data_IF_091892574148
#
_entry.id   IF_091892574148
#
_cell.length_a   1.000
_cell.length_b   1.000
_cell.length_c   1.000
_cell.angle_alpha   90.00
_cell.angle_beta   90.00
_cell.angle_gamma   90.00
#
_symmetry.space_group_name_H-M   'P 1'
#
loop_
_entity.id
_entity.type
_entity.pdbx_description
1 polymer ?
#
# COMPACT_ATOMS: atom_id res chain seq x y z
N UNK A 1 8.50 17.14 -5.03
CA UNK A 1 7.99 18.13 -4.85
C UNK A 1 8.00 18.44 -2.84
N UNK A 2 8.09 17.44 -1.74
CA UNK A 2 8.34 17.60 -0.09
C UNK A 2 9.54 17.23 -0.29
N UNK A 3 10.52 17.17 -1.00
CA UNK A 3 11.70 17.04 -0.70
C UNK A 3 12.66 18.42 -1.25
N UNK A 4 11.75 19.13 -1.50
CA UNK A 4 11.89 20.90 -2.26
C UNK A 4 11.45 21.97 -1.81
N UNK A 5 10.31 21.37 -1.03
CA UNK A 5 9.31 22.77 -0.18
C UNK A 5 9.45 22.23 1.18
N UNK A 6 8.86 23.22 2.23
CA UNK A 6 8.77 23.07 3.56
C UNK A 6 7.20 22.30 3.55
N UNK A 7 6.62 21.83 3.04
CA UNK A 7 5.25 21.56 2.84
C UNK A 7 4.81 20.05 3.71
N UNK A 8 3.85 19.72 4.11
CA UNK A 8 3.20 18.50 4.45
C UNK A 8 2.38 18.14 3.85
N UNK A 9 2.26 16.97 3.69
CA UNK A 9 1.33 15.96 2.97
C UNK A 9 0.87 14.32 3.66
N UNK A 10 -0.56 14.12 3.32
CA UNK A 10 -0.74 13.02 3.79
C UNK A 10 -0.73 11.63 2.49
N UNK A 11 0.00 11.11 3.02
CA UNK A 11 0.57 10.18 2.02
C UNK A 11 0.33 8.76 2.62
N UNK A 12 0.15 7.62 1.70
CA UNK A 12 0.28 6.10 2.31
C UNK A 12 1.32 6.10 2.66
N UNK A 13 1.59 5.10 3.63
CA UNK A 13 2.92 4.90 4.28
C UNK A 13 4.25 3.79 3.17
N UNK A 14 3.45 3.29 2.44
CA UNK A 14 4.30 2.81 1.80
C UNK A 14 5.22 3.61 0.23
N UNK A 15 4.41 4.60 0.32
CA UNK A 15 4.97 5.78 -0.84
C UNK A 15 6.04 6.56 -0.12
N UNK A 16 6.36 6.61 1.03
CA UNK A 16 7.31 7.28 2.21
C UNK A 16 8.01 6.50 2.38
N UNK A 17 8.07 4.88 2.20
CA UNK A 17 8.72 4.60 3.61
C UNK A 17 10.19 4.22 3.14
N UNK A 18 10.96 4.40 1.84
CA UNK A 18 12.60 4.33 1.73
C UNK A 18 12.74 6.04 1.69
N UNK A 19 12.36 6.89 1.56
CA UNK A 19 12.47 8.30 1.44
C UNK A 19 12.69 8.42 3.25
N UNK A 20 12.18 8.28 3.93
CA UNK A 20 11.58 8.05 5.30
C UNK A 20 13.04 7.44 6.14
N UNK A 21 13.29 6.04 5.61
CA UNK A 21 14.22 5.52 5.80
C UNK A 21 15.56 6.18 5.67
N UNK A 22 15.60 6.99 4.77
CA UNK A 22 16.96 7.14 4.29
C UNK A 22 17.10 8.76 5.21
N UNK A 23 16.05 9.36 5.64
CA UNK A 23 16.00 10.55 6.32
C UNK A 23 15.76 11.33 5.76
N UNK A 24 15.78 11.25 4.30
CA UNK A 24 14.90 12.82 3.07
C UNK A 24 13.65 12.83 3.54
N UNK A 25 12.44 12.52 4.19
CA UNK A 25 11.42 12.61 4.86
C UNK A 25 11.28 12.28 6.52
N UNK A 26 10.27 13.18 6.79
CA UNK A 26 9.95 12.83 8.14
C UNK A 26 8.41 12.89 8.65
N UNK A 27 8.60 11.64 9.07
CA UNK A 27 6.81 11.43 9.06
C UNK A 27 6.44 12.26 10.54
N UNK A 28 5.38 12.74 10.03
CA UNK A 28 4.60 13.37 11.14
C UNK A 28 3.41 12.68 11.67
N UNK A 29 3.96 12.06 13.44
CA UNK A 29 3.16 11.16 13.99
C UNK A 29 1.97 12.32 14.75
N UNK A 30 0.53 11.92 14.20
CA UNK A 30 -1.04 12.71 14.76
C UNK A 30 -1.53 11.66 15.73
N UNK A 31 -1.55 12.14 16.81
CA UNK A 31 -3.04 11.69 17.76
C UNK A 31 -4.12 11.58 17.48
N UNK A 32 -5.11 10.86 17.51
CA UNK A 32 -6.73 11.23 17.15
C UNK A 32 -7.00 10.87 16.15
N UNK A 33 -5.89 10.35 14.79
CA UNK A 33 -6.24 10.30 13.65
C UNK A 33 -6.12 8.90 13.27
N UNK A 34 -7.66 8.53 12.26
CA UNK A 34 -8.05 7.18 11.73
C UNK A 34 -7.89 7.19 10.52
N UNK A 35 -7.58 6.59 10.19
CA UNK A 35 -7.71 6.65 8.16
C UNK A 35 -7.63 5.03 7.79
N UNK A 36 -8.39 4.96 7.03
CA UNK A 36 -8.30 3.26 6.40
C UNK A 36 -8.21 3.32 5.03
N UNK A 37 -7.49 2.24 4.57
CA UNK A 37 -6.93 2.38 3.05
C UNK A 37 -7.57 0.66 2.39
N UNK A 38 -7.90 1.02 1.72
CA UNK A 38 -8.51 -0.12 1.40
C UNK A 38 -7.62 -0.61 -0.09
N UNK A 39 -7.01 -2.04 0.36
CA UNK A 39 -6.49 -2.25 -1.73
C UNK A 39 -7.29 -3.92 -2.15
N UNK A 40 -7.59 -3.28 -3.55
CA UNK A 40 -8.37 -4.22 -4.38
C UNK A 40 -7.52 -4.81 -5.36
N UNK A 41 -7.90 -6.11 -5.93
CA UNK A 41 -7.57 -6.49 -6.94
C UNK A 41 -8.60 -6.68 -7.85
N UNK A 42 -8.47 -7.00 -9.06
CA UNK A 42 -9.72 -7.11 -9.72
C UNK A 42 -9.37 -7.48 -11.18
N UNK A 43 -10.24 -8.92 -11.65
CA UNK A 43 -10.04 -9.47 -12.71
C UNK A 43 -11.54 -9.40 -12.85
N UNK A 44 -11.84 -10.25 -14.73
CA UNK A 44 -12.95 -10.09 -14.92
C UNK A 44 -12.78 -11.43 -14.61
N UNK A 45 -14.53 -11.66 -14.54
CA UNK A 45 -15.47 -13.01 -13.59
C UNK A 45 -15.28 -13.70 -15.01
N UNK A 46 -15.18 -14.08 -16.24
CA UNK A 46 -14.80 -14.80 -17.55
C UNK A 46 -13.65 -14.82 -17.59
N UNK A 47 -12.36 -13.88 -17.03
CA UNK A 47 -10.99 -13.99 -17.23
C UNK A 47 -10.66 -15.55 -16.79
N UNK A 48 -9.76 -16.08 -17.44
CA UNK A 48 -9.33 -17.88 -17.55
C UNK A 48 -8.10 -16.91 -16.68
N UNK A 49 -7.91 -17.64 -14.96
CA UNK A 49 -6.95 -17.47 -14.08
C UNK A 49 -5.66 -18.05 -14.65
N UNK A 50 -4.75 -18.11 -14.64
CA UNK A 50 -3.55 -18.75 -14.85
C UNK A 50 -2.89 -19.59 -13.69
N UNK A 51 -2.24 -20.27 -13.26
CA UNK A 51 -1.54 -20.66 -12.37
C UNK A 51 -0.19 -19.39 -11.49
N UNK A 52 -0.02 -19.24 -12.34
CA UNK A 52 1.12 -17.80 -11.81
C UNK A 52 -0.13 -16.60 -11.38
N UNK A 53 -1.41 -16.54 -12.01
CA UNK A 53 -1.87 -15.35 -11.02
C UNK A 53 -2.65 -15.73 -9.72
N UNK A 54 -3.01 -17.18 -9.79
CA UNK A 54 -3.05 -18.17 -8.30
C UNK A 54 -1.92 -17.80 -7.41
N UNK A 55 -0.84 -17.58 -7.83
CA UNK A 55 0.18 -17.98 -6.93
C UNK A 55 0.31 -16.42 -6.88
N UNK A 56 0.09 -15.16 -7.28
CA UNK A 56 0.19 -14.12 -7.22
C UNK A 56 -0.70 -13.55 -6.10
N UNK A 57 -2.12 -14.11 -5.92
CA UNK A 57 -3.40 -13.77 -5.35
C UNK A 57 -2.51 -14.10 -4.22
N UNK A 58 -2.39 -15.00 -3.87
CA UNK A 58 -2.19 -16.04 -2.43
C UNK A 58 -0.95 -15.08 -1.91
N UNK A 59 0.13 -14.93 -3.14
CA UNK A 59 1.05 -13.82 -2.05
C UNK A 59 0.46 -12.86 -1.72
N UNK A 60 -0.07 -12.07 -2.90
CA UNK A 60 -0.07 -10.66 -1.90
C UNK A 60 -1.72 -10.75 -1.17
N UNK A 61 -2.61 -11.03 -0.98
CA UNK A 61 -3.53 -11.78 -0.01
C UNK A 61 -2.76 -11.39 1.51
N UNK A 62 -1.71 -12.27 2.13
CA UNK A 62 -1.15 -12.17 2.78
C UNK A 62 -1.82 -13.35 3.53
N UNK A 63 -1.15 -13.45 4.99
CA UNK A 63 -1.82 -14.83 5.70
C UNK A 63 -3.06 -14.99 6.35
N UNK A 64 -4.15 -13.35 6.52
CA UNK A 64 -4.99 -13.64 6.73
C UNK A 64 -6.44 -13.38 6.26
N UNK A 65 -5.86 -13.48 4.19
CA UNK A 65 -7.10 -13.48 3.52
C UNK A 65 -7.47 -14.79 3.80
N UNK A 66 -9.04 -15.26 3.71
CA UNK A 66 -8.92 -16.89 3.10
C UNK A 66 -9.44 -16.77 1.92
N UNK A 67 -8.91 -17.17 1.13
CA UNK A 67 -9.26 -17.58 -0.64
C UNK A 67 -10.74 -17.89 -0.54
N UNK A 68 -11.40 -17.48 -1.01
CA UNK A 68 -13.02 -17.59 -1.27
C UNK A 68 -13.20 -18.97 -2.00
#
# INVERSE_FOLDING_TARGET
>A
MLERSSGISLLPRFAVAEPASRGDLRILEVSDFRLTMYRQMFYHKDKCCTREMDAFIQLASGPDLPLL
#
